data_IF_290837394312
#
_entry.id   IF_290837394312
#
_cell.length_a   1.000
_cell.length_b   1.000
_cell.length_c   1.000
_cell.angle_alpha   90.00
_cell.angle_beta   90.00
_cell.angle_gamma   90.00
#
_symmetry.space_group_name_H-M   'P 1'
#
loop_
_entity.id
_entity.type
_entity.pdbx_description
1 polymer ?
#
# COMPACT_ATOMS: atom_id res chain seq x y z
N UNK A 1 5.37 -24.20 -1.86
CA UNK A 1 4.20 -24.55 -2.87
C UNK A 1 4.62 -25.24 -3.43
N UNK A 2 3.38 -26.56 -3.91
CA UNK A 2 3.86 -27.59 -4.47
C UNK A 2 3.61 -27.51 -6.14
N UNK A 3 4.44 -26.45 -6.57
CA UNK A 3 4.19 -25.97 -7.96
C UNK A 3 5.79 -25.36 -8.60
N UNK A 4 6.12 -25.75 -9.89
CA UNK A 4 7.26 -24.86 -10.45
C UNK A 4 7.36 -23.71 -10.82
N UNK A 5 8.82 -23.10 -10.46
CA UNK A 5 8.48 -21.19 -10.50
C UNK A 5 8.06 -21.09 -11.98
N UNK A 6 7.77 -21.82 -12.81
CA UNK A 6 7.46 -21.04 -14.42
C UNK A 6 5.71 -21.46 -14.00
N UNK A 7 5.55 -22.48 -13.57
CA UNK A 7 4.06 -22.57 -13.31
C UNK A 7 3.33 -21.22 -12.27
N UNK A 8 4.31 -21.17 -11.26
CA UNK A 8 3.83 -20.23 -10.04
C UNK A 8 3.69 -18.68 -11.23
N UNK A 9 4.79 -18.32 -11.78
CA UNK A 9 4.76 -16.87 -12.24
C UNK A 9 3.83 -17.06 -13.79
N UNK A 10 3.02 -18.08 -14.38
CA UNK A 10 2.30 -18.28 -15.58
C UNK A 10 0.62 -17.91 -14.96
N UNK A 11 0.55 -18.72 -13.95
CA UNK A 11 -0.85 -18.44 -12.59
C UNK A 11 -0.72 -16.79 -12.61
N UNK A 12 0.57 -16.33 -11.78
CA UNK A 12 0.37 -14.93 -11.32
C UNK A 12 0.09 -14.07 -12.40
N UNK A 13 0.85 -14.23 -13.40
CA UNK A 13 0.65 -13.91 -15.07
C UNK A 13 -0.81 -13.72 -15.23
N UNK A 14 -1.57 -14.72 -15.25
CA UNK A 14 -3.07 -15.01 -15.69
C UNK A 14 -4.31 -13.51 -14.94
N UNK A 15 -3.45 -13.62 -13.23
CA UNK A 15 -4.33 -12.75 -12.72
C UNK A 15 -3.69 -11.49 -12.61
N UNK A 16 -2.78 -10.77 -13.24
CA UNK A 16 -2.02 -9.59 -13.17
C UNK A 16 -2.99 -9.12 -14.59
N UNK A 17 -3.48 -7.50 -14.30
CA UNK A 17 -3.40 -6.73 -15.54
C UNK A 17 -2.53 -6.36 -15.77
N UNK A 18 -1.89 -5.45 -16.70
CA UNK A 18 -0.76 -4.84 -17.01
C UNK A 18 -1.43 -3.48 -16.72
N UNK A 19 -0.17 -2.87 -15.78
CA UNK A 19 -1.21 -0.90 -15.80
C UNK A 19 -0.94 -0.31 -16.81
N UNK A 20 -2.64 -0.72 -17.43
CA UNK A 20 -3.50 0.42 -17.93
C UNK A 20 -4.03 1.44 -17.89
N UNK A 21 -4.31 2.60 -18.69
CA UNK A 21 -5.19 3.68 -18.38
C UNK A 21 -6.45 3.36 -17.91
N UNK A 22 -6.83 4.03 -17.51
CA UNK A 22 -8.23 3.94 -16.39
C UNK A 22 -9.28 3.98 -16.95
N UNK A 23 -9.16 4.50 -18.48
CA UNK A 23 -10.49 4.66 -19.69
C UNK A 23 -10.13 3.42 -20.06
N UNK A 24 -9.38 2.55 -19.82
CA UNK A 24 -9.88 1.07 -20.73
C UNK A 24 -9.76 0.31 -19.89
N UNK A 25 -10.36 0.89 -18.91
CA UNK A 25 -10.51 -0.58 -17.56
C UNK A 25 -11.72 -0.84 -17.15
N UNK A 26 -12.55 -1.89 -18.35
CA UNK A 26 -14.17 -2.06 -18.34
C UNK A 26 -14.31 -2.57 -16.49
N UNK A 27 -14.99 -1.53 -15.89
CA UNK A 27 -15.30 -2.00 -14.13
C UNK A 27 -15.93 -3.21 -13.98
N UNK A 28 -16.00 -4.03 -15.07
CA UNK A 28 -16.38 -5.52 -15.05
C UNK A 28 -15.60 -6.61 -14.70
N UNK A 29 -14.13 -6.15 -15.08
CA UNK A 29 -13.36 -7.58 -15.04
C UNK A 29 -12.19 -7.48 -13.85
N UNK A 30 -12.24 -6.50 -12.92
CA UNK A 30 -11.94 -6.70 -11.47
C UNK A 30 -12.05 -7.21 -11.24
N UNK A 31 -11.68 -8.32 -10.71
CA UNK A 31 -12.47 -9.45 -9.91
C UNK A 31 -11.29 -9.61 -8.53
N UNK A 32 -11.92 -9.97 -7.30
CA UNK A 32 -11.56 -10.22 -6.06
C UNK A 32 -9.83 -10.29 -6.37
N UNK A 33 -9.19 -11.09 -7.34
CA UNK A 33 -8.29 -11.49 -7.64
C UNK A 33 -7.57 -11.38 -8.50
N UNK A 34 -7.54 -9.96 -9.07
CA UNK A 34 -7.09 -9.24 -9.61
C UNK A 34 -5.44 -8.44 -9.10
N UNK A 35 -4.83 -8.22 -9.28
CA UNK A 35 -2.97 -7.45 -8.94
C UNK A 35 -3.18 -6.84 -10.15
N UNK A 36 -2.03 -5.95 -9.99
CA UNK A 36 -1.90 -4.88 -11.35
C UNK A 36 -0.51 -4.74 -11.02
N UNK A 37 0.13 -4.69 -12.21
CA UNK A 37 1.72 -4.49 -12.56
C UNK A 37 2.58 -5.11 -13.91
N UNK A 38 3.66 -5.84 -13.26
CA UNK A 38 4.18 -6.64 -14.05
C UNK A 38 4.71 -7.72 -13.97
N UNK A 39 4.75 -8.66 -14.29
CA UNK A 39 5.32 -10.44 -14.39
C UNK A 39 6.23 -10.96 -15.57
N UNK A 40 7.37 -11.15 -14.83
CA UNK A 40 8.83 -11.58 -15.50
C UNK A 40 8.83 -12.87 -15.12
N UNK A 41 9.36 -14.00 -15.91
CA UNK A 41 9.53 -15.40 -15.43
C UNK A 41 10.05 -15.94 -14.31
N UNK A 42 11.23 -14.91 -13.44
CA UNK A 42 11.79 -14.87 -12.30
C UNK A 42 11.39 -14.26 -11.20
N UNK A 43 10.57 -12.89 -11.70
CA UNK A 43 10.12 -12.37 -10.60
C UNK A 43 8.74 -11.25 -10.85
N UNK A 44 7.87 -10.76 -10.07
CA UNK A 44 7.01 -10.01 -10.28
C UNK A 44 7.10 -8.68 -9.31
N UNK A 45 6.32 -7.25 -9.77
CA UNK A 45 6.34 -6.17 -9.00
C UNK A 45 4.67 -6.00 -9.45
N UNK A 46 3.98 -6.11 -8.02
CA UNK A 46 2.62 -6.16 -8.40
C UNK A 46 2.14 -5.19 -7.23
N UNK A 47 0.68 -4.39 -7.33
CA UNK A 47 -0.06 -3.63 -6.77
C UNK A 47 -1.24 -4.18 -6.51
N UNK A 48 -2.22 -3.89 -5.34
CA UNK A 48 -3.58 -4.15 -5.36
C UNK A 48 -4.42 -3.41 -5.90
N UNK A 49 -4.14 -1.91 -6.41
CA UNK A 49 -4.87 -1.05 -6.62
C UNK A 49 -4.06 -0.87 -8.12
N UNK A 50 -4.57 -0.38 -9.36
CA UNK A 50 -4.11 0.15 -10.43
C UNK A 50 -3.30 1.39 -10.08
N UNK A 51 -2.06 1.46 -10.83
CA UNK A 51 -1.07 2.58 -10.19
C UNK A 51 -1.45 4.23 -11.26
N UNK A 52 -3.04 4.40 -12.31
CA UNK A 52 -3.42 5.66 -12.32
C UNK A 52 -4.52 5.99 -11.73
N UNK A 53 -4.98 5.20 -10.44
CA UNK A 53 -6.21 5.36 -9.44
C UNK A 53 -4.86 5.90 -8.57
N UNK A 54 -4.92 6.86 -7.87
CA UNK A 54 -4.81 7.86 -6.65
C UNK A 54 -4.50 7.35 -5.57
N UNK A 55 -4.71 5.83 -5.40
CA UNK A 55 -4.72 5.80 -4.13
C UNK A 55 -3.61 5.88 -3.17
N UNK A 56 -3.65 7.01 -1.97
CA UNK A 56 -2.43 7.55 -1.28
C UNK A 56 -2.11 5.30 -0.57
N UNK A 57 -0.80 5.20 -1.07
CA UNK A 57 0.07 3.95 -0.30
C UNK A 57 -0.37 2.66 -0.63
N UNK A 58 -0.61 2.88 -2.17
CA UNK A 58 -0.38 1.92 -2.39
C UNK A 58 0.61 0.96 -2.97
N UNK A 59 0.63 -0.17 -2.37
CA UNK A 59 2.42 -0.74 -1.93
C UNK A 59 2.73 -1.43 -3.09
N UNK A 60 4.05 -1.56 -3.38
CA UNK A 60 4.38 -2.14 -4.84
C UNK A 60 5.02 -3.48 -3.78
N UNK A 61 4.54 -4.71 -4.53
CA UNK A 61 5.09 -6.20 -3.95
C UNK A 61 5.85 -6.64 -4.92
N UNK A 62 7.34 -6.61 -4.31
CA UNK A 62 7.91 -7.75 -5.52
C UNK A 62 8.25 -8.99 -4.91
N UNK A 63 7.96 -9.77 -6.11
CA UNK A 63 7.93 -11.22 -5.22
C UNK A 63 8.98 -12.12 -6.06
N UNK A 64 9.74 -12.73 -5.41
CA UNK A 64 10.89 -13.58 -6.11
C UNK A 64 11.06 -15.18 -5.60
N UNK A 65 10.27 -16.36 -6.63
CA UNK A 65 10.51 -17.05 -6.61
C UNK A 65 11.85 -18.31 -6.03
N UNK A 66 12.08 -18.98 -5.36
CA UNK A 66 13.52 -19.73 -5.58
C UNK A 66 12.85 -21.31 -5.27
N UNK A 67 13.42 -22.21 -6.00
CA UNK A 67 13.12 -23.99 -6.24
C UNK A 67 13.66 -24.68 -4.64
N UNK A 68 13.35 -25.22 -4.11
CA UNK A 68 14.24 -25.77 -2.81
C UNK A 68 13.95 -26.94 -2.90
N UNK A 69 14.09 -27.98 -3.56
CA UNK A 69 14.02 -29.63 -3.70
C UNK A 69 12.74 -29.43 -4.20
N UNK A 70 11.65 -30.40 -3.66
CA UNK A 70 9.89 -30.37 -4.35
C UNK A 70 9.44 -29.02 -4.11
N UNK A 71 9.72 -28.06 -3.12
CA UNK A 71 8.74 -26.91 -2.56
C UNK A 71 9.24 -25.75 -3.37
N UNK A 72 8.22 -24.73 -3.68
CA UNK A 72 8.60 -23.44 -4.03
C UNK A 72 8.49 -22.65 -2.67
N UNK A 73 9.51 -21.87 -2.70
CA UNK A 73 9.89 -20.74 -1.68
C UNK A 73 9.49 -19.48 -2.56
N UNK A 74 8.63 -18.87 -1.92
CA UNK A 74 8.01 -17.42 -2.45
C UNK A 74 8.00 -16.28 -1.34
N UNK A 75 9.07 -15.54 -1.81
CA UNK A 75 9.42 -14.27 -0.95
C UNK A 75 8.48 -12.84 -1.58
N UNK A 76 8.26 -12.32 -0.64
CA UNK A 76 7.26 -10.86 -0.86
C UNK A 76 8.09 -10.23 -0.19
N UNK A 77 8.60 -9.15 -0.69
CA UNK A 77 9.01 -7.59 -0.16
C UNK A 77 8.00 -6.60 -0.43
N UNK A 78 7.69 -5.89 0.39
CA UNK A 78 6.59 -4.75 0.00
C UNK A 78 7.43 -3.78 0.79
N UNK A 79 6.93 -2.23 -0.27
CA UNK A 79 7.90 -0.98 -0.27
C UNK A 79 6.90 -0.17 -0.28
N UNK A 80 6.45 0.77 0.26
CA UNK A 80 5.55 2.34 0.04
C UNK A 80 6.31 2.83 -1.18
N UNK A 81 5.62 3.66 -2.61
CA UNK A 81 6.18 4.66 -2.98
C UNK A 81 6.89 5.27 -2.30
N UNK A 82 8.14 6.18 -2.94
CA UNK A 82 8.86 7.18 -2.00
C UNK A 82 8.10 8.56 -2.51
N UNK A 83 7.48 8.53 -3.47
CA UNK A 83 6.63 9.77 -3.73
C UNK A 83 5.29 10.03 -2.81
N UNK A 84 4.98 8.82 -2.46
CA UNK A 84 3.85 9.01 -1.19
C UNK A 84 4.62 9.15 0.03
N UNK A 85 5.66 8.68 0.33
CA UNK A 85 6.47 8.35 2.11
C UNK A 85 6.03 10.54 2.04
N UNK A 86 6.86 11.20 1.07
CA UNK A 86 7.04 12.72 0.39
C UNK A 86 5.78 13.53 0.67
N UNK A 87 4.71 12.80 -0.11
CA UNK A 87 4.10 14.03 0.15
C UNK A 87 2.90 13.65 1.73
N UNK A 88 3.05 12.68 2.20
CA UNK A 88 2.52 12.54 3.65
C UNK A 88 3.38 13.36 4.56
N UNK A 89 4.87 13.67 4.29
CA UNK A 89 5.83 14.34 5.23
C UNK A 89 5.31 15.71 5.10
N UNK A 90 4.61 16.44 3.59
CA UNK A 90 4.46 17.68 3.38
C UNK A 90 3.08 17.67 3.78
N UNK A 91 2.13 16.91 3.85
CA UNK A 91 0.38 16.99 4.56
C UNK A 91 0.86 17.06 6.21
N UNK A 92 1.55 16.38 6.75
CA UNK A 92 1.94 16.38 7.91
C UNK A 92 2.52 17.75 8.52
N UNK A 93 3.42 17.95 7.86
CA UNK A 93 3.52 19.56 7.70
C UNK A 93 2.93 20.68 7.95
N UNK A 94 2.51 20.50 6.87
CA UNK A 94 0.93 21.49 6.20
C UNK A 94 -0.06 21.63 7.45
N UNK A 95 -0.56 20.49 7.77
CA UNK A 95 -1.60 20.65 8.93
C UNK A 95 -0.61 20.86 10.40
N UNK A 96 -0.08 20.36 11.10
CA UNK A 96 0.68 21.43 12.18
C UNK A 96 0.91 22.33 12.10
N UNK A 97 1.46 23.10 10.45
CA UNK A 97 1.55 24.18 10.71
C UNK A 97 0.19 25.53 10.91
N UNK A 98 -0.60 24.59 9.69
CA UNK A 98 -2.38 25.31 9.91
C UNK A 98 -2.68 25.25 11.25
N UNK A 99 -2.44 24.40 11.85
CA UNK A 99 -3.26 24.81 13.32
C UNK A 99 -2.34 25.12 14.01
N UNK A 100 -1.41 25.38 13.87
CA UNK A 100 0.35 26.21 15.03
C UNK A 100 -0.65 27.90 14.56
N UNK A 101 -0.83 28.30 13.43
CA UNK A 101 -1.03 29.42 12.68
C UNK A 101 -2.64 29.80 13.36
N UNK A 102 -3.80 28.95 13.11
CA UNK A 102 -5.03 28.98 13.79
C UNK A 102 -4.84 29.57 15.27
N UNK A 103 -4.55 28.82 15.45
CA UNK A 103 -3.97 29.43 17.15
C UNK A 103 -3.22 30.06 17.97
N UNK A 104 -2.66 30.75 16.86
CA UNK A 104 -1.94 31.52 17.25
C UNK A 104 -2.32 33.19 17.13
N UNK A 105 -3.15 32.98 15.67
CA UNK A 105 -3.94 34.43 15.12
C UNK A 105 -4.97 34.59 16.18
N UNK A 106 -6.20 33.35 16.09
CA UNK A 106 -7.48 33.53 16.51
C UNK A 106 -7.83 33.13 18.08
N UNK A 107 -6.64 32.88 18.48
CA UNK A 107 -6.59 33.01 20.07
C UNK A 107 -5.33 33.33 20.60
N UNK A 108 -4.71 34.26 20.94
CA UNK A 108 -3.66 34.54 21.53
C UNK A 108 -4.07 34.89 22.88
N UNK A 109 -4.66 35.02 23.34
CA UNK A 109 -5.23 34.91 24.91
C UNK A 109 -5.54 33.53 25.70
N UNK A 110 -5.64 32.57 24.88
CA UNK A 110 -6.38 31.51 25.47
C UNK A 110 -4.84 30.83 25.50
N UNK A 111 -3.72 30.93 25.38
CA UNK A 111 -2.73 30.23 25.76
C UNK A 111 -2.15 30.54 26.78
N UNK A 112 -2.49 31.59 28.03
CA UNK A 112 -2.46 31.35 29.14
C UNK A 112 -3.20 30.95 30.10
N UNK A 113 -4.14 30.95 29.42
CA UNK A 113 -5.81 29.99 30.33
C UNK A 113 -5.76 28.52 30.38
N UNK A 114 -5.08 27.90 29.02
CA UNK A 114 -5.55 26.69 28.55
C UNK A 114 -3.92 25.89 28.50
N UNK A 115 -2.74 25.99 29.25
CA UNK A 115 -1.46 25.36 28.39
C UNK A 115 -1.40 24.01 27.87
N UNK A 116 -2.79 23.50 28.12
CA UNK A 116 -2.59 22.15 27.06
C UNK A 116 -2.91 22.18 26.10
N UNK A 117 -3.37 23.45 25.07
CA UNK A 117 -3.65 24.18 23.87
C UNK A 117 -2.23 23.59 23.21
N UNK A 118 -0.92 23.67 23.52
CA UNK A 118 0.45 23.39 23.11
C UNK A 118 0.34 21.71 22.96
N UNK A 119 -0.70 20.88 23.19
CA UNK A 119 -0.54 19.28 22.77
C UNK A 119 -1.18 19.05 21.48
N UNK A 120 -2.37 20.44 21.15
CA UNK A 120 -2.76 19.92 19.71
C UNK A 120 -2.01 19.54 18.57
N UNK A 121 -0.67 20.61 18.43
CA UNK A 121 0.42 20.23 17.14
C UNK A 121 0.70 18.71 17.38
N UNK A 122 0.80 18.26 18.57
CA UNK A 122 1.73 16.84 19.07
C UNK A 122 0.10 15.73 18.64
N UNK A 123 -0.82 15.72 19.24
CA UNK A 123 -2.35 15.29 18.38
C UNK A 123 -2.36 15.48 17.20
N UNK A 124 -1.88 16.33 16.20
CA UNK A 124 -2.05 15.80 14.75
C UNK A 124 -1.19 15.37 14.27
N UNK A 125 0.16 15.70 15.06
CA UNK A 125 1.45 14.58 14.09
C UNK A 125 0.94 13.11 14.74
N UNK A 126 0.44 13.11 15.72
CA UNK A 126 0.04 11.04 16.03
C UNK A 126 -1.06 10.66 15.49
N UNK A 127 -2.13 11.36 15.32
CA UNK A 127 -3.39 10.86 14.52
C UNK A 127 -2.96 10.67 12.97
N UNK A 128 -2.30 11.52 12.34
CA UNK A 128 -1.84 11.84 10.91
C UNK A 128 -0.62 10.49 10.93
N UNK A 129 -0.01 10.45 11.85
CA UNK A 129 0.62 9.55 11.93
C UNK A 129 0.18 7.82 11.89
N UNK A 130 -0.99 7.89 12.77
CA UNK A 130 -1.74 6.57 12.86
C UNK A 130 -2.41 6.19 11.78
N UNK A 131 -3.44 7.22 11.62
CA UNK A 131 -4.19 6.92 10.14
C UNK A 131 -3.02 6.59 8.81
N UNK A 132 -1.53 7.06 8.42
CA UNK A 132 -1.08 6.76 7.66
C UNK A 132 -0.38 5.06 7.74
N UNK A 133 0.36 4.64 9.32
CA UNK A 133 0.01 3.19 9.36
C UNK A 133 -1.07 2.42 9.08
N UNK A 134 -1.65 3.01 9.39
CA UNK A 134 -3.56 1.93 9.02
C UNK A 134 -3.67 2.01 7.38
N UNK A 135 -3.40 3.16 6.81
CA UNK A 135 -3.92 2.84 5.54
C UNK A 135 -2.93 2.19 4.90
N UNK A 136 -1.42 2.11 5.24
CA UNK A 136 -0.41 1.59 4.74
C UNK A 136 -1.17 -0.16 5.17
N UNK A 137 -1.30 -1.04 6.31
CA UNK A 137 -1.40 -2.23 6.61
C UNK A 137 -2.49 -2.61 5.84
N UNK A 138 -3.77 -1.59 6.14
CA UNK A 138 -4.91 -2.23 4.65
C UNK A 138 -4.75 -3.03 3.13
N UNK A 139 -4.11 -1.56 3.10
CA UNK A 139 -3.75 -1.87 1.37
C UNK A 139 -2.85 -3.15 0.94
N UNK A 140 -2.02 -2.95 2.03
CA UNK A 140 -1.27 -4.64 1.90
C UNK A 140 -1.24 -5.73 2.64
N UNK A 141 -2.97 -5.50 3.26
CA UNK A 141 -3.86 -6.84 3.87
C UNK A 141 -4.90 -6.95 2.36
N UNK A 142 -4.65 -6.18 1.55
CA UNK A 142 -5.50 -6.52 0.12
C UNK A 142 -5.06 -7.25 -0.57
N UNK A 143 -3.42 -6.98 -0.51
CA UNK A 143 -2.72 -7.46 -1.74
C UNK A 143 -2.35 -9.03 -0.90
N UNK A 144 -2.13 -9.11 0.05
CA UNK A 144 -1.88 -10.60 0.49
C UNK A 144 -3.42 -11.23 0.75
N UNK A 145 -4.61 -11.03 0.27
CA UNK A 145 -6.13 -11.66 0.37
C UNK A 145 -6.12 -12.09 -1.01
N UNK A 146 -5.84 -11.06 -1.71
CA UNK A 146 -5.88 -11.77 -2.82
C UNK A 146 -5.12 -12.56 -3.34
N UNK A 147 -3.89 -12.41 -3.23
CA UNK A 147 -2.22 -13.10 -3.86
C UNK A 147 -2.56 -14.77 -2.67
N UNK A 148 -3.25 -14.86 -1.14
CA UNK A 148 -3.66 -16.18 -0.74
C UNK A 148 -4.74 -16.44 -1.60
N UNK A 149 -5.63 -16.18 -1.99
CA UNK A 149 -7.16 -16.60 -3.01
C UNK A 149 -6.28 -17.35 -4.09
N UNK A 150 -5.36 -16.56 -4.88
CA UNK A 150 -5.05 -16.69 -6.04
C UNK A 150 -4.35 -18.19 -6.04
N UNK A 151 -3.53 -18.38 -4.73
CA UNK A 151 -2.69 -19.44 -4.64
C UNK A 151 -3.37 -20.36 -3.60
N UNK A 152 -4.75 -20.35 -3.51
CA UNK A 152 -4.92 -21.10 -1.83
C UNK A 152 -4.72 -22.74 -2.38
N UNK A 153 -4.90 -23.44 -3.50
CA UNK A 153 -5.22 -24.74 -3.88
C UNK A 153 -3.83 -25.00 -3.62
N UNK A 154 -2.53 -24.58 -3.74
CA UNK A 154 -1.21 -24.20 -3.92
C UNK A 154 -0.49 -24.14 -2.83
N UNK A 155 -1.25 -23.61 -1.84
CA UNK A 155 -0.64 -23.64 -0.14
C UNK A 155 -0.72 -24.76 0.41
N UNK A 156 0.96 -25.07 0.59
CA UNK A 156 1.04 -26.61 1.58
C UNK A 156 0.43 -25.87 3.25
N UNK A 157 -0.15 -26.23 4.23
CA UNK A 157 -0.85 -26.38 5.00
C UNK A 157 0.55 -26.99 6.33
#
# INVERSE_FOLDING_TARGET
>A
MNISQAEFFNILGNHTLKDMPLSNLNRNTASDTTLYGSVNGKSAKLCPHPADKYKPFNPINEITAEERGTQLDVCVKSYTNKKDIIFWIGFLVLVTVSTCLVLFLSYPEIYTELPFIWFLPVFDIIAVSLLFGFMIKSNKNVFFKRFEKIFKDYIVQ
#
